data_IF_078252244969
#
_entry.id   IF_078252244969
#
_cell.length_a   1.000
_cell.length_b   1.000
_cell.length_c   1.000
_cell.angle_alpha   90.00
_cell.angle_beta   90.00
_cell.angle_gamma   90.00
#
_symmetry.space_group_name_H-M   'P 1'
#
loop_
_entity.id
_entity.type
_entity.pdbx_description
1 polymer ?
#
# COMPACT_ATOMS: atom_id res chain seq x y z
N UNK A 1 6.96 11.89 2.49
CA UNK A 1 7.49 12.48 1.37
C UNK A 1 6.48 11.74 0.53
N UNK A 2 5.83 10.26 0.56
CA UNK A 2 4.66 9.90 0.06
C UNK A 2 3.47 10.34 -0.08
N UNK A 3 2.81 10.40 1.58
CA UNK A 3 1.84 11.45 1.76
C UNK A 3 1.62 12.44 0.85
N UNK A 4 2.65 13.66 0.78
CA UNK A 4 2.58 14.91 -0.22
C UNK A 4 1.84 14.24 -1.57
N UNK A 5 2.52 13.12 -1.83
CA UNK A 5 2.16 12.81 -3.75
C UNK A 5 0.86 12.29 -3.77
N UNK A 6 0.09 11.67 -2.91
CA UNK A 6 -0.77 11.25 -2.63
C UNK A 6 -2.21 11.89 -2.30
N UNK A 7 -1.38 13.23 -1.34
CA UNK A 7 -2.33 14.04 -1.22
C UNK A 7 -2.55 15.12 -2.54
N UNK A 8 -1.49 15.16 -3.53
CA UNK A 8 -1.39 15.83 -4.54
C UNK A 8 -2.16 15.36 -5.77
N UNK A 9 -2.37 13.98 -5.79
CA UNK A 9 -3.08 13.51 -6.73
C UNK A 9 -4.57 13.60 -6.50
N UNK A 10 -5.03 13.50 -7.57
CA UNK A 10 -6.70 14.10 -8.11
C UNK A 10 -7.07 12.55 -7.47
N UNK A 11 -8.44 12.89 -7.52
CA UNK A 11 -9.60 11.73 -7.26
C UNK A 11 -10.05 10.44 -7.97
N UNK A 12 -9.62 10.95 -9.39
CA UNK A 12 -9.71 10.57 -10.28
C UNK A 12 -8.64 10.42 -11.27
N UNK A 13 -7.69 9.19 -11.12
CA UNK A 13 -6.61 9.02 -12.04
C UNK A 13 -6.33 8.71 -13.39
N UNK A 14 -6.39 9.26 -14.29
CA UNK A 14 -6.16 8.99 -15.49
C UNK A 14 -4.75 7.80 -15.80
N UNK A 15 -5.09 6.49 -16.39
CA UNK A 15 -4.18 5.78 -16.81
C UNK A 15 -3.88 5.34 -17.84
N UNK A 16 -2.75 5.25 -18.19
CA UNK A 16 -2.30 4.53 -19.75
C UNK A 16 -2.12 2.84 -19.74
N UNK A 17 -2.48 2.62 -20.80
CA UNK A 17 -2.48 1.24 -20.86
C UNK A 17 -0.92 0.50 -21.73
N UNK A 18 -0.25 -0.34 -21.98
CA UNK A 18 -1.10 -1.05 -20.52
C UNK A 18 -0.61 -1.65 -19.52
N UNK A 19 -1.80 -1.93 -18.87
CA UNK A 19 -1.20 -1.82 -17.20
C UNK A 19 -1.88 -3.10 -16.81
N UNK A 20 -1.31 -3.44 -15.81
CA UNK A 20 -1.98 -4.91 -14.58
C UNK A 20 -2.39 -4.20 -13.54
N UNK A 21 -3.98 -4.77 -13.00
CA UNK A 21 -4.43 -4.49 -12.05
C UNK A 21 -4.64 -5.49 -11.38
N UNK A 22 -4.58 -4.61 -9.97
CA UNK A 22 -4.52 -5.81 -8.74
C UNK A 22 -5.50 -5.33 -7.85
N UNK A 23 -6.48 -6.55 -7.51
CA UNK A 23 -7.06 -6.38 -5.97
C UNK A 23 -6.31 -6.79 -5.19
N UNK A 24 -7.33 -7.16 -3.85
CA UNK A 24 -7.73 -7.40 -2.30
C UNK A 24 -6.00 -8.31 -2.48
N UNK A 25 -4.65 -7.07 -1.32
CA UNK A 25 -3.38 -8.22 -0.64
C UNK A 25 -3.81 -8.80 0.23
N UNK A 26 -4.82 -7.64 1.81
CA UNK A 26 -4.97 -8.32 2.88
C UNK A 26 -3.84 -8.58 4.11
N UNK A 27 -2.59 -7.92 3.84
CA UNK A 27 -0.76 -8.16 4.36
C UNK A 27 -0.86 -9.47 3.59
N UNK A 28 -0.82 -9.84 2.63
CA UNK A 28 -0.15 -11.15 2.28
C UNK A 28 1.19 -10.95 1.36
N UNK A 29 2.39 -10.69 2.30
CA UNK A 29 3.40 -9.99 1.91
C UNK A 29 4.03 -11.05 0.62
N UNK A 30 4.29 -12.27 0.61
CA UNK A 30 4.80 -13.14 -0.49
C UNK A 30 4.04 -13.18 -1.28
N UNK A 31 2.62 -13.19 -1.58
CA UNK A 31 1.73 -13.41 -2.30
C UNK A 31 1.93 -11.93 -3.55
N UNK A 32 2.21 -11.22 -2.62
CA UNK A 32 2.57 -9.62 -3.58
C UNK A 32 3.89 -9.55 -4.48
N UNK A 33 5.03 -10.54 -3.68
CA UNK A 33 6.20 -10.51 -4.65
C UNK A 33 5.58 -11.34 -5.68
N UNK A 34 5.33 -12.75 -5.53
CA UNK A 34 5.03 -13.28 -6.79
C UNK A 34 4.06 -12.40 -7.59
N UNK A 35 2.89 -11.59 -7.54
CA UNK A 35 2.52 -10.91 -8.60
C UNK A 35 3.30 -10.26 -9.06
N UNK A 36 4.16 -9.54 -8.63
CA UNK A 36 5.02 -8.60 -9.15
C UNK A 36 6.23 -10.00 -10.20
N UNK A 37 6.34 -11.11 -9.96
CA UNK A 37 7.44 -11.97 -10.70
C UNK A 37 6.23 -12.22 -12.18
N UNK A 38 5.04 -12.62 -11.43
CA UNK A 38 4.34 -13.13 -12.91
C UNK A 38 3.62 -11.71 -13.81
N UNK A 39 3.20 -10.54 -12.91
CA UNK A 39 2.72 -9.28 -13.36
C UNK A 39 3.96 -8.51 -14.46
N UNK A 40 4.87 -8.80 -13.99
CA UNK A 40 6.25 -8.25 -14.41
C UNK A 40 6.41 -7.05 -13.53
N UNK A 41 7.93 -6.73 -13.94
CA UNK A 41 8.78 -5.55 -12.46
C UNK A 41 8.05 -4.53 -13.28
N UNK A 42 8.59 -3.43 -12.45
CA UNK A 42 8.50 -2.23 -12.09
C UNK A 42 9.68 -1.60 -12.46
N UNK A 43 9.98 -0.40 -13.27
CA UNK A 43 9.06 0.41 -14.02
C UNK A 43 8.32 -0.31 -15.58
N UNK A 44 9.09 -1.36 -15.98
CA UNK A 44 8.57 -2.19 -17.12
C UNK A 44 6.95 -1.93 -17.65
N UNK A 45 6.32 -2.48 -16.50
CA UNK A 45 4.67 -2.50 -16.01
C UNK A 45 3.98 -1.35 -14.91
N UNK A 46 3.33 -1.01 -15.96
CA UNK A 46 2.42 -0.17 -14.74
C UNK A 46 1.85 -0.79 -14.28
N UNK A 47 1.20 -0.24 -12.93
CA UNK A 47 0.13 -1.11 -12.01
C UNK A 47 -0.64 -0.26 -11.33
N UNK A 48 -2.04 -0.90 -11.03
CA UNK A 48 -3.15 -0.09 -10.40
C UNK A 48 -3.37 -1.15 -9.45
N UNK A 49 -3.71 -0.43 -8.38
CA UNK A 49 -4.40 -1.37 -6.76
C UNK A 49 -5.56 -0.97 -6.23
N UNK A 50 -6.29 -1.77 -6.59
CA UNK A 50 -7.21 -1.30 -6.43
C UNK A 50 -8.08 -0.57 -4.35
N UNK A 51 -7.16 -1.06 -3.26
CA UNK A 51 -7.44 -0.80 -2.05
C UNK A 51 -7.01 -2.94 -1.36
N UNK A 52 -7.65 -2.75 -0.19
CA UNK A 52 -7.09 -3.71 0.53
C UNK A 52 -6.44 -3.98 1.00
N UNK A 53 -4.77 -3.23 1.35
CA UNK A 53 -3.56 -3.37 1.31
C UNK A 53 -3.55 -4.64 2.73
N UNK A 54 -4.29 -3.82 3.86
CA UNK A 54 -4.01 -4.27 5.41
C UNK A 54 -5.18 -4.86 5.85
N UNK A 55 -5.44 -5.17 6.89
CA UNK A 55 -6.05 -6.28 7.93
C UNK A 55 -5.82 -7.69 7.17
N UNK A 56 -6.43 -8.97 8.12
CA UNK A 56 -6.05 -10.27 8.13
C UNK A 56 -4.64 -11.65 8.06
N UNK A 57 -4.00 -10.38 7.59
CA UNK A 57 -2.78 -10.90 7.19
C UNK A 57 -1.74 -10.35 8.42
N UNK A 58 -0.23 -11.54 8.17
CA UNK A 58 0.49 -10.86 9.60
C UNK A 58 1.68 -9.90 9.14
N UNK A 59 1.52 -9.46 7.89
CA UNK A 59 2.44 -8.72 7.24
C UNK A 59 2.14 -7.53 5.99
N UNK A 60 0.90 -7.14 7.04
CA UNK A 60 0.52 -6.06 6.68
C UNK A 60 1.28 -4.64 6.35
N UNK A 61 2.00 -4.94 7.61
CA UNK A 61 3.22 -3.15 7.61
C UNK A 61 4.33 -3.81 6.37
N UNK A 62 4.79 -4.68 6.29
CA UNK A 62 5.77 -5.15 4.74
C UNK A 62 5.10 -4.57 3.14
N UNK A 63 3.60 -5.40 3.18
CA UNK A 63 3.12 -4.88 2.57
C UNK A 63 3.01 -3.47 1.93
N UNK A 64 2.17 -2.76 2.94
CA UNK A 64 1.91 -1.63 2.38
C UNK A 64 3.43 -0.83 2.48
N UNK A 65 4.23 -0.91 3.30
CA UNK A 65 5.76 -0.12 3.00
C UNK A 65 6.57 -0.39 1.69
N UNK A 66 6.24 -1.70 1.06
CA UNK A 66 6.57 -2.16 -0.01
C UNK A 66 5.93 -1.34 -1.03
N UNK A 67 4.71 -0.94 -1.27
CA UNK A 67 3.79 -0.13 -1.89
C UNK A 67 4.07 1.23 -1.73
N UNK A 68 4.25 1.61 -0.90
CA UNK A 68 4.87 2.87 -0.48
C UNK A 68 6.08 3.26 -1.13
N UNK A 69 6.79 2.84 -1.33
CA UNK A 69 8.41 2.57 -1.80
C UNK A 69 8.48 2.47 -3.15
N UNK A 70 7.81 1.60 -3.17
CA UNK A 70 7.39 1.50 -5.16
C UNK A 70 6.48 2.64 -6.09
N UNK A 71 5.70 3.51 -4.76
CA UNK A 71 4.93 4.12 -5.40
C UNK A 71 6.03 6.26 -5.60
N UNK A 72 6.80 5.05 -4.23
CA UNK A 72 7.61 6.92 -4.03
C UNK A 72 8.87 6.75 -5.13
N UNK A 73 9.36 5.85 -5.38
CA UNK A 73 10.43 5.53 -6.74
C UNK A 73 9.63 5.58 -8.16
N UNK A 74 8.74 5.34 -8.46
CA UNK A 74 7.60 5.21 -9.72
C UNK A 74 6.46 5.89 -9.83
N UNK A 75 6.32 7.11 -8.89
CA UNK A 75 4.89 7.18 -8.95
C UNK A 75 3.82 7.50 -10.05
N UNK A 76 4.58 7.78 -11.22
CA UNK A 76 3.59 7.56 -12.73
C UNK A 76 3.16 6.12 -13.25
N UNK A 77 3.98 5.23 -12.42
CA UNK A 77 3.89 3.68 -13.08
C UNK A 77 2.72 2.28 -11.90
N UNK A 78 2.77 3.43 -10.27
CA UNK A 78 1.63 2.72 -9.50
C UNK A 78 0.78 3.50 -9.16
N UNK A 79 -0.31 3.01 -9.56
CA UNK A 79 -1.95 3.60 -8.90
C UNK A 79 -2.27 2.99 -7.75
N UNK A 80 -2.01 3.63 -6.17
CA UNK A 80 -3.05 3.53 -5.49
C UNK A 80 -4.02 3.70 -5.18
N UNK A 81 -4.89 3.10 -5.13
CA UNK A 81 -6.63 3.81 -5.04
C UNK A 81 -6.89 3.19 -3.57
N UNK A 82 -7.95 3.74 -2.49
CA UNK A 82 -8.16 3.48 -1.35
C UNK A 82 -8.88 2.81 -1.52
N UNK A 83 -9.29 1.42 -0.55
CA UNK A 83 -10.25 0.49 -0.05
C UNK A 83 -10.86 0.93 1.01
N UNK A 84 -12.04 -0.08 1.41
CA UNK A 84 -12.81 0.25 2.58
C UNK A 84 -12.17 -0.11 3.50
N UNK A 85 -10.74 -0.51 3.97
CA UNK A 85 -9.98 -1.04 5.27
C UNK A 85 -9.16 -0.14 5.49
N UNK A 86 -8.94 1.19 4.22
CA UNK A 86 -8.04 2.27 4.67
C UNK A 86 -8.75 3.05 5.51
N UNK A 87 -9.40 2.87 6.60
CA UNK A 87 -10.17 3.75 7.17
C UNK A 87 -9.98 3.71 8.80
N UNK A 88 -9.85 4.91 9.48
CA UNK A 88 -9.38 4.82 10.72
C UNK A 88 -10.02 3.94 11.54
N UNK A 89 -11.26 3.91 11.83
CA UNK A 89 -12.60 3.10 12.03
C UNK A 89 -12.09 1.72 11.58
N UNK A 90 -11.38 1.16 10.66
CA UNK A 90 -11.42 -0.26 10.13
C UNK A 90 -9.87 -1.09 10.86
N UNK A 91 -8.80 0.77 10.73
CA UNK A 91 -7.43 -0.14 11.32
C UNK A 91 -7.47 -0.45 12.77
N UNK A 92 -8.39 0.66 13.34
CA UNK A 92 -8.17 0.03 14.84
C UNK A 92 -8.76 -1.15 15.35
N UNK A 93 -9.87 -1.76 14.63
CA UNK A 93 -10.52 -2.88 15.10
C UNK A 93 -9.70 -4.08 14.42
N UNK A 94 -8.89 -4.11 12.68
CA UNK A 94 -8.88 -5.58 12.50
C UNK A 94 -7.26 -5.45 12.74
N UNK A 95 -6.34 -4.42 13.87
CA UNK A 95 -5.82 -5.24 14.30
C UNK A 95 -3.96 -4.32 13.45
N UNK A 96 -3.90 -3.86 12.19
CA UNK A 96 -3.08 -3.36 12.01
C UNK A 96 -2.40 -2.16 12.79
N UNK A 97 -3.24 -1.54 13.54
CA UNK A 97 -2.70 -0.51 14.47
C UNK A 97 -1.79 -1.28 15.88
N UNK A 98 -2.18 -2.65 16.32
CA UNK A 98 -1.17 -3.60 17.26
C UNK A 98 -0.19 -4.13 16.30
N UNK A 99 -0.30 -3.94 15.23
CA UNK A 99 1.17 -4.46 14.82
C UNK A 99 1.46 -3.73 14.50
N UNK A 100 1.32 -2.50 13.91
CA UNK A 100 2.58 -1.02 14.31
C UNK A 100 3.11 -0.59 15.23
N UNK A 101 2.06 -0.97 16.46
CA UNK A 101 2.92 -0.50 18.18
C UNK A 101 3.81 -1.55 18.78
N UNK A 102 3.46 -2.71 17.80
CA UNK A 102 4.47 -3.83 18.43
C UNK A 102 5.68 -3.90 17.99
N UNK A 103 5.56 -3.70 16.20
CA UNK A 103 6.92 -3.59 15.58
C UNK A 103 7.50 -2.16 15.58
N UNK A 104 7.11 -1.18 15.88
CA UNK A 104 7.81 0.23 15.74
C UNK A 104 7.63 0.73 17.01
N UNK A 105 6.59 0.45 18.05
CA UNK A 105 6.52 1.11 19.55
C UNK A 105 5.41 2.33 18.70
N UNK A 106 4.95 2.95 20.37
CA UNK A 106 4.11 4.38 20.59
C UNK A 106 5.03 5.37 20.39
N UNK A 107 4.11 6.09 19.71
CA UNK A 107 4.98 6.94 19.21
C UNK A 107 4.78 8.68 20.17
N UNK A 108 4.45 8.09 21.65
CA UNK A 108 4.65 8.92 23.04
C UNK A 108 6.09 9.16 23.26
N UNK A 109 6.96 8.95 22.39
CA UNK A 109 8.89 9.36 22.95
C UNK A 109 9.32 10.63 22.49
N UNK A 110 8.45 11.04 21.33
CA UNK A 110 8.96 12.59 20.94
C UNK A 110 7.88 13.88 21.20
N UNK A 111 8.64 13.92 23.11
CA UNK A 111 8.31 15.25 23.52
C UNK A 111 9.48 15.30 23.78
N UNK A 112 10.52 15.83 22.72
CA UNK A 112 11.68 17.42 23.08
C UNK A 112 12.33 17.64 21.80
#
# INVERSE_FOLDING_TARGET
MVCRLLLEECNIQPVSTPVTVCGDIHGQFYDLEELFRTGGQVPETNYIFLGDFVDRGYYSLETFTRLLTLKAKWPDRITLLRGNYESRQITQVYGFYDECQTKYGQIDKIRT
#
